data_IF_919665188858
#
_entry.id   IF_919665188858
#
_cell.length_a   1.000
_cell.length_b   1.000
_cell.length_c   1.000
_cell.angle_alpha   90.00
_cell.angle_beta   90.00
_cell.angle_gamma   90.00
#
_symmetry.space_group_name_H-M   'P 1'
#
loop_
_entity.id
_entity.type
_entity.pdbx_description
1 polymer ?
#
# COMPACT_ATOMS: atom_id res chain seq x y z
N UNK A 1 12.66 1.10 -13.69
CA UNK A 1 11.92 2.59 -14.59
C UNK A 1 12.52 3.47 -13.88
N UNK A 2 13.42 3.92 -15.01
CA UNK A 2 14.60 4.81 -15.11
C UNK A 2 14.24 6.01 -14.35
N UNK A 3 13.08 7.05 -14.10
CA UNK A 3 12.54 7.80 -14.16
C UNK A 3 12.08 7.37 -12.73
N UNK A 4 11.56 6.88 -11.95
CA UNK A 4 11.61 6.40 -10.92
C UNK A 4 12.83 5.65 -9.37
N UNK A 5 13.71 6.14 -10.37
CA UNK A 5 14.76 5.39 -9.65
C UNK A 5 15.77 6.77 -9.70
N UNK A 6 15.16 7.33 -10.35
CA UNK A 6 15.76 9.02 -10.58
C UNK A 6 14.71 9.80 -9.71
N UNK A 7 13.79 9.42 -9.63
CA UNK A 7 13.22 10.70 -8.65
C UNK A 7 13.51 9.82 -7.07
N UNK A 8 14.01 8.73 -6.64
CA UNK A 8 14.26 8.15 -5.45
C UNK A 8 15.89 8.78 -5.18
N UNK A 9 16.78 8.96 -6.41
CA UNK A 9 17.78 9.73 -5.84
C UNK A 9 18.00 11.46 -5.61
N UNK A 10 16.74 11.40 -6.41
CA UNK A 10 16.40 13.45 -6.14
C UNK A 10 16.05 13.57 -4.77
N UNK A 11 15.32 12.54 -4.12
CA UNK A 11 14.48 12.80 -2.62
C UNK A 11 15.90 13.00 -1.77
N UNK A 12 16.68 11.42 -1.83
CA UNK A 12 17.74 11.15 -1.40
C UNK A 12 18.74 12.56 -1.51
N UNK A 13 19.08 13.55 -2.13
CA UNK A 13 19.80 14.48 -2.59
C UNK A 13 19.44 15.63 -1.60
N UNK A 14 17.68 15.77 -1.38
CA UNK A 14 17.11 16.72 -1.10
C UNK A 14 17.37 16.24 0.52
N UNK A 15 16.82 15.27 1.01
CA UNK A 15 17.14 14.82 2.24
C UNK A 15 18.35 15.15 3.34
N UNK A 16 19.53 14.79 2.03
CA UNK A 16 21.08 15.02 2.60
C UNK A 16 21.46 16.59 2.08
N UNK A 17 21.18 17.26 1.56
CA UNK A 17 21.92 18.86 0.87
C UNK A 17 21.00 19.57 1.18
N UNK A 18 19.47 19.50 1.19
CA UNK A 18 18.18 21.13 1.50
C UNK A 18 18.01 20.82 3.50
N UNK A 19 18.61 22.03 4.00
CA UNK A 19 17.76 22.24 5.58
C UNK A 19 16.62 21.72 5.76
N UNK A 20 15.64 22.79 4.38
CA UNK A 20 14.14 21.85 4.78
C UNK A 20 13.74 21.21 4.61
N UNK A 21 14.39 20.03 3.44
CA UNK A 21 13.76 18.39 3.27
C UNK A 21 14.51 17.66 4.62
N UNK A 22 15.25 18.15 4.71
CA UNK A 22 15.86 17.44 6.00
C UNK A 22 15.55 17.36 7.50
N UNK A 23 14.82 18.60 7.77
CA UNK A 23 14.16 18.93 8.66
C UNK A 23 11.97 17.79 8.83
N UNK A 24 12.03 17.59 8.03
CA UNK A 24 10.72 16.83 7.52
C UNK A 24 10.90 15.83 8.48
N UNK A 25 9.61 15.18 8.47
CA UNK A 25 9.11 14.40 9.57
C UNK A 25 7.78 13.55 9.09
N UNK A 26 7.86 12.17 9.69
CA UNK A 26 6.44 11.83 9.55
C UNK A 26 5.28 12.78 9.74
N UNK A 27 5.38 13.41 10.99
CA UNK A 27 4.62 13.80 11.56
C UNK A 27 4.57 15.62 11.00
N UNK A 28 5.20 15.90 10.29
CA UNK A 28 5.28 17.26 9.49
C UNK A 28 4.41 17.42 8.47
N UNK A 29 4.90 16.12 7.52
CA UNK A 29 4.43 15.80 6.41
C UNK A 29 2.83 15.26 6.26
N UNK A 30 2.24 14.48 7.55
CA UNK A 30 0.79 14.28 7.31
C UNK A 30 -0.37 15.08 6.74
N UNK A 31 -0.26 16.27 7.22
CA UNK A 31 -1.42 17.50 6.57
C UNK A 31 -0.70 17.12 5.29
N UNK A 32 -0.10 17.66 5.20
CA UNK A 32 0.11 17.77 3.29
C UNK A 32 -0.53 16.63 2.34
N UNK A 33 -0.18 15.43 3.09
CA UNK A 33 -0.72 13.78 2.17
C UNK A 33 -1.89 14.14 1.93
N UNK A 34 -2.83 14.83 3.07
CA UNK A 34 -4.06 15.05 3.07
C UNK A 34 -4.63 16.17 2.11
N UNK A 35 -3.88 16.87 2.15
CA UNK A 35 -4.10 18.18 0.86
C UNK A 35 -4.40 17.65 -0.44
N UNK A 36 -2.77 17.40 -0.29
CA UNK A 36 -2.83 16.39 -2.31
C UNK A 36 -3.16 15.46 -2.25
N UNK A 37 -4.07 15.11 -1.69
CA UNK A 37 -5.25 13.71 -1.79
C UNK A 37 -6.63 14.68 -1.93
N UNK A 38 -7.28 15.63 -1.43
CA UNK A 38 -7.80 16.86 -1.84
C UNK A 38 -7.76 17.21 -3.22
N UNK A 39 -6.75 17.85 -3.86
CA UNK A 39 -6.09 18.21 -4.77
C UNK A 39 -7.13 17.04 -6.15
N UNK A 40 -5.80 16.20 -5.89
CA UNK A 40 -6.02 15.21 -6.86
C UNK A 40 -8.01 14.50 -6.75
N UNK A 41 -8.41 14.88 -5.79
CA UNK A 41 -9.78 14.20 -5.98
C UNK A 41 -10.70 16.03 -6.54
N UNK A 42 -10.14 16.98 -6.22
CA UNK A 42 -10.68 17.84 -7.33
C UNK A 42 -10.46 17.99 -8.65
N UNK A 43 -9.26 17.40 -8.96
CA UNK A 43 -9.18 16.86 -10.48
C UNK A 43 -9.75 16.02 -10.86
N UNK A 44 -10.00 15.04 -10.81
CA UNK A 44 -10.73 13.69 -11.05
C UNK A 44 -12.32 14.67 -10.96
N UNK A 45 -12.89 15.34 -9.90
CA UNK A 45 -14.17 15.70 -9.85
C UNK A 45 -14.24 17.06 -10.86
N UNK A 46 -13.09 18.06 -11.55
CA UNK A 46 -12.94 19.24 -12.17
C UNK A 46 -13.00 18.22 -14.07
N UNK A 47 -12.34 16.95 -14.08
CA UNK A 47 -12.21 15.74 -15.14
C UNK A 47 -10.76 16.57 -16.12
N UNK A 48 -9.93 17.55 -14.93
CA UNK A 48 -8.40 17.88 -15.65
C UNK A 48 -7.32 16.81 -15.31
N UNK A 49 -7.14 16.07 -16.60
CA UNK A 49 -5.90 14.99 -16.63
C UNK A 49 -4.54 15.61 -16.16
N UNK A 50 -4.52 16.90 -16.82
CA UNK A 50 -3.06 17.35 -16.37
C UNK A 50 -2.85 17.62 -14.60
N UNK A 51 -3.72 18.20 -14.09
CA UNK A 51 -3.98 18.88 -12.90
C UNK A 51 -3.74 17.19 -12.26
N UNK A 52 -4.65 16.21 -12.52
CA UNK A 52 -4.68 14.51 -12.01
C UNK A 52 -3.07 14.08 -12.08
N UNK A 53 -2.40 14.41 -13.53
CA UNK A 53 -1.18 13.83 -13.26
C UNK A 53 -0.34 15.13 -12.35
N UNK A 54 -0.24 15.82 -12.07
CA UNK A 54 0.41 16.63 -11.51
C UNK A 54 0.09 15.86 -9.63
N UNK A 55 -1.30 16.10 -9.17
CA UNK A 55 -1.22 15.52 -7.67
C UNK A 55 -1.03 14.41 -7.34
N UNK A 56 -1.08 13.55 -8.85
CA UNK A 56 -1.04 12.01 -8.39
C UNK A 56 0.83 11.87 -8.58
N UNK A 57 1.73 13.01 -8.98
CA UNK A 57 3.32 13.13 -8.65
C UNK A 57 3.48 13.27 -7.30
N UNK A 58 2.46 14.53 -6.64
CA UNK A 58 3.13 15.13 -5.61
C UNK A 58 2.67 13.53 -4.13
N UNK A 59 1.43 13.05 -4.61
CA UNK A 59 1.50 11.90 -3.79
C UNK A 59 2.24 10.71 -3.98
N UNK A 60 3.25 10.50 -4.83
CA UNK A 60 4.16 9.86 -5.44
C UNK A 60 5.35 10.30 -4.18
N UNK A 61 5.89 11.56 -4.79
CA UNK A 61 6.69 12.31 -3.81
C UNK A 61 6.80 12.26 -2.51
N UNK A 62 5.43 12.32 -1.87
CA UNK A 62 5.05 11.81 -0.46
C UNK A 62 5.42 10.23 0.19
N UNK A 63 5.14 9.59 -0.74
CA UNK A 63 5.25 8.28 -0.81
C UNK A 63 6.93 7.89 -0.61
N UNK A 64 7.70 8.31 -1.20
CA UNK A 64 9.17 8.85 -1.70
C UNK A 64 9.80 9.18 -0.48
N UNK A 65 9.22 10.38 -0.19
CA UNK A 65 9.80 11.35 1.12
C UNK A 65 9.40 10.05 2.48
N UNK A 66 8.30 9.61 2.91
CA UNK A 66 8.28 8.78 3.53
C UNK A 66 9.00 7.54 4.09
N UNK A 67 9.30 7.20 2.93
CA UNK A 67 10.37 6.05 2.52
C UNK A 67 11.69 5.97 2.71
N UNK A 68 12.16 6.94 2.14
CA UNK A 68 13.34 7.89 2.45
C UNK A 68 13.70 7.79 3.84
N UNK A 69 12.81 8.74 4.87
CA UNK A 69 13.04 9.01 5.92
C UNK A 69 12.93 7.85 6.85
N UNK A 70 12.28 6.76 6.69
CA UNK A 70 12.04 5.38 7.05
C UNK A 70 13.40 4.33 6.72
N UNK A 71 13.94 4.93 6.08
CA UNK A 71 15.16 3.88 5.22
C UNK A 71 16.51 4.91 6.12
N UNK A 72 17.06 5.97 6.41
CA UNK A 72 17.75 6.76 7.17
C UNK A 72 17.14 5.99 8.60
N UNK A 73 16.52 5.77 9.09
CA UNK A 73 16.27 5.16 10.50
C UNK A 73 16.24 3.52 10.65
N UNK A 74 16.77 2.73 9.24
CA UNK A 74 16.94 1.81 9.07
C UNK A 74 15.63 0.84 9.37
N UNK A 75 14.47 1.05 9.17
CA UNK A 75 13.12 0.55 9.46
C UNK A 75 12.87 -0.01 8.26
N UNK A 76 12.41 0.71 7.49
CA UNK A 76 11.94 0.09 6.37
C UNK A 76 12.16 1.14 4.72
N UNK A 77 12.57 0.87 3.87
CA UNK A 77 12.41 2.01 2.31
C UNK A 77 11.17 1.63 1.25
N UNK A 78 11.47 2.43 0.18
CA UNK A 78 10.44 2.24 -0.65
C UNK A 78 10.54 0.40 -1.60
N UNK A 79 11.86 -0.25 -1.17
CA UNK A 79 11.67 -1.17 -2.00
C UNK A 79 10.43 -2.22 -0.72
N UNK A 80 10.45 -1.72 -0.07
CA UNK A 80 9.51 -2.34 1.55
C UNK A 80 8.03 -1.64 0.76
N UNK A 81 8.02 -0.99 0.47
CA UNK A 81 6.37 -0.33 0.33
C UNK A 81 5.99 -1.03 -0.76
N UNK A 82 6.72 -0.76 -2.11
CA UNK A 82 6.32 -1.62 -3.15
C UNK A 82 6.12 -3.00 -3.17
N UNK A 83 6.82 -3.96 -2.42
CA UNK A 83 6.85 -5.46 -2.04
C UNK A 83 5.26 -5.53 -1.36
N UNK A 84 5.34 -4.63 -0.65
CA UNK A 84 3.76 -4.97 0.14
C UNK A 84 2.39 -4.45 -0.26
N UNK A 85 2.47 -3.55 -1.22
CA UNK A 85 1.55 -3.57 -1.76
C UNK A 85 1.54 -4.03 -3.00
N UNK A 86 2.57 -5.12 -3.55
CA UNK A 86 2.63 -5.57 -5.06
C UNK A 86 2.29 -7.61 -4.35
N UNK A 87 2.63 -7.46 -3.16
CA UNK A 87 2.12 -9.22 -3.12
C UNK A 87 1.00 -9.19 -2.31
N UNK A 88 0.53 -7.61 -1.44
CA UNK A 88 -1.18 -7.26 -1.25
C UNK A 88 -2.16 -7.96 -2.70
N UNK A 89 -1.26 -7.28 -3.76
CA UNK A 89 -2.31 -7.16 -4.80
C UNK A 89 -2.40 -8.09 -5.52
N UNK A 90 -1.50 -9.21 -5.54
CA UNK A 90 -1.68 -10.47 -6.25
C UNK A 90 -2.32 -11.24 -5.33
N UNK A 91 -2.21 -11.34 -4.42
CA UNK A 91 -2.68 -12.36 -3.36
C UNK A 91 -3.95 -11.71 -3.35
N UNK A 92 -4.70 -10.69 -3.68
CA UNK A 92 -6.54 -10.02 -3.26
C UNK A 92 -6.83 -10.77 -4.89
N UNK A 93 -5.83 -10.75 -6.05
CA UNK A 93 -6.47 -10.98 -7.08
C UNK A 93 -6.26 -12.50 -7.68
N UNK A 94 -6.50 -13.41 -6.99
CA UNK A 94 -6.54 -15.20 -7.50
C UNK A 94 -7.29 -15.28 -8.82
N UNK A 95 -8.15 -14.16 -9.31
CA UNK A 95 -8.77 -14.34 -10.61
C UNK A 95 -7.71 -14.33 -11.19
N UNK A 96 -6.99 -13.45 -11.50
CA UNK A 96 -6.10 -12.87 -12.18
C UNK A 96 -4.54 -13.62 -12.49
N UNK A 97 -4.04 -13.68 -10.62
CA UNK A 97 -2.59 -13.80 -11.11
C UNK A 97 -2.85 -15.34 -10.75
N UNK A 98 -3.98 -16.21 -9.96
CA UNK A 98 -4.07 -17.73 -9.70
C UNK A 98 -4.10 -18.59 -10.58
N UNK A 99 -4.77 -20.07 -10.31
CA UNK A 99 -5.36 -21.09 -10.78
C UNK A 99 -6.75 -20.57 -10.64
N UNK A 100 -7.47 -19.75 -10.57
CA UNK A 100 -8.76 -19.50 -10.46
C UNK A 100 -9.21 -18.52 -11.34
N UNK A 101 -10.33 -19.44 -12.31
CA UNK A 101 -11.11 -18.44 -13.40
C UNK A 101 -12.52 -18.21 -13.09
N UNK A 102 -12.63 -17.32 -12.12
CA UNK A 102 -13.94 -16.45 -12.48
C UNK A 102 -14.06 -15.29 -13.16
N UNK A 103 -14.80 -14.66 -14.07
CA UNK A 103 -15.05 -13.35 -14.43
C UNK A 103 -16.33 -12.85 -13.59
N UNK A 104 -17.10 -13.80 -12.70
CA UNK A 104 -18.55 -13.15 -12.33
C UNK A 104 -17.82 -12.03 -11.39
N UNK A 105 -18.52 -11.26 -11.33
CA UNK A 105 -18.09 -9.74 -10.41
C UNK A 105 -18.41 -10.25 -8.73
N UNK A 106 -19.72 -10.35 -8.63
CA UNK A 106 -19.74 -10.91 -7.23
C UNK A 106 -19.28 -11.76 -6.68
N UNK A 107 -19.18 -13.07 -7.48
CA UNK A 107 -17.83 -13.85 -6.75
C UNK A 107 -16.76 -13.41 -6.58
N UNK A 108 -15.84 -12.69 -7.15
CA UNK A 108 -14.79 -11.80 -7.16
C UNK A 108 -15.13 -11.12 -5.74
N UNK A 109 -15.68 -10.51 -5.63
CA UNK A 109 -16.01 -9.79 -4.30
C UNK A 109 -16.48 -10.30 -3.11
N UNK A 110 -17.10 -11.45 -2.97
CA UNK A 110 -17.13 -12.11 -1.98
C UNK A 110 -15.75 -12.94 -1.55
N UNK A 111 -14.91 -12.51 -2.57
CA UNK A 111 -13.79 -13.20 -2.58
C UNK A 111 -12.38 -12.65 -2.30
N UNK A 112 -12.71 -11.19 -2.49
CA UNK A 112 -11.86 -9.98 -2.30
C UNK A 112 -12.11 -9.80 -0.87
N UNK A 113 -13.13 -10.14 -0.35
CA UNK A 113 -13.70 -9.51 1.30
C UNK A 113 -13.43 -10.78 2.36
N UNK A 114 -13.33 -12.25 1.69
CA UNK A 114 -12.75 -13.14 2.47
C UNK A 114 -11.28 -12.71 2.87
N UNK A 115 -10.70 -12.52 1.50
CA UNK A 115 -9.57 -12.28 2.12
C UNK A 115 -8.70 -11.12 2.82
N UNK A 116 -9.45 -10.07 2.69
CA UNK A 116 -9.86 -9.25 3.46
C UNK A 116 -9.83 -9.39 5.08
N UNK A 117 -10.78 -10.46 5.23
CA UNK A 117 -10.90 -10.82 6.64
C UNK A 117 -9.98 -11.72 7.16
N UNK A 118 -9.19 -12.83 6.62
CA UNK A 118 -7.77 -13.25 6.74
C UNK A 118 -7.13 -12.10 6.62
N UNK A 119 -6.53 -11.44 6.46
CA UNK A 119 -6.07 -10.27 6.56
C UNK A 119 -5.44 -9.90 7.66
N UNK A 120 -6.81 -9.47 8.13
CA UNK A 120 -7.22 -8.17 9.42
C UNK A 120 -7.12 -9.45 10.83
N UNK A 121 -7.14 -10.58 10.42
CA UNK A 121 -6.99 -11.82 11.57
C UNK A 121 -5.48 -11.75 11.53
N UNK A 122 -4.99 -11.85 10.58
CA UNK A 122 -3.21 -12.00 10.59
C UNK A 122 -2.98 -10.50 11.12
N UNK A 123 -3.00 -9.55 10.76
CA UNK A 123 -2.71 -8.46 11.95
C UNK A 123 -3.06 -8.55 13.06
N UNK A 124 -3.96 -8.95 13.37
CA UNK A 124 -4.55 -9.14 14.64
C UNK A 124 -3.39 -10.24 16.11
N UNK A 125 -3.05 -11.03 15.07
CA UNK A 125 -2.18 -12.27 15.53
C UNK A 125 -0.49 -11.44 15.59
N UNK A 126 -0.24 -10.31 14.57
CA UNK A 126 1.35 -10.06 14.77
C UNK A 126 1.80 -10.54 13.15
N UNK A 127 1.06 -11.38 12.64
CA UNK A 127 1.72 -12.13 11.27
C UNK A 127 1.79 -10.74 10.19
N UNK A 128 2.75 -10.59 10.15
CA UNK A 128 3.13 -9.35 8.61
C UNK A 128 2.40 -10.46 7.57
N UNK A 129 1.78 -9.38 6.46
CA UNK A 129 1.04 -9.81 5.14
C UNK A 129 2.15 -9.76 4.05
N UNK A 130 3.06 -9.69 4.49
CA UNK A 130 4.09 -10.63 3.08
C UNK A 130 4.35 -12.04 3.51
N UNK A 131 4.34 -12.35 4.64
CA UNK A 131 4.37 -13.61 5.07
C UNK A 131 3.24 -14.62 4.87
N UNK A 132 1.72 -14.13 4.03
CA UNK A 132 0.72 -14.85 3.87
C UNK A 132 0.72 -15.37 2.42
N UNK A 133 1.64 -16.45 2.63
CA UNK A 133 1.40 -17.48 1.68
C UNK A 133 0.29 -18.33 1.56
N UNK A 134 -0.32 -18.99 0.46
CA UNK A 134 -1.36 -19.90 0.38
C UNK A 134 -1.31 -20.71 1.78
N UNK A 135 -0.40 -21.46 1.68
CA UNK A 135 -0.19 -21.99 3.02
C UNK A 135 -1.39 -21.71 4.17
N UNK A 136 -0.83 -20.59 4.68
CA UNK A 136 -1.08 -19.88 5.76
C UNK A 136 -2.10 -19.01 5.79
N UNK A 137 -3.04 -18.63 4.62
CA UNK A 137 -4.17 -17.92 4.12
C UNK A 137 -4.86 -19.19 4.18
N UNK A 138 -4.89 -20.76 4.18
CA UNK A 138 -5.85 -21.55 3.97
C UNK A 138 -5.75 -22.08 6.29
N UNK A 139 -4.97 -21.92 6.79
CA UNK A 139 -4.85 -22.32 8.12
C UNK A 139 -5.51 -20.87 8.70
N UNK A 140 -5.09 -19.69 8.51
CA UNK A 140 -6.11 -18.64 9.05
C UNK A 140 -7.37 -18.73 9.15
N UNK A 141 -7.89 -19.10 6.93
CA UNK A 141 -9.34 -19.40 7.37
C UNK A 141 -10.10 -20.26 8.08
N UNK A 142 -9.21 -21.75 8.43
CA UNK A 142 -10.07 -22.51 9.22
C UNK A 142 -10.19 -21.74 10.90
N UNK A 143 -8.65 -21.26 11.26
CA UNK A 143 -9.23 -20.66 12.10
C UNK A 143 -10.56 -19.90 12.97
N UNK A 144 -10.63 -19.05 11.42
CA UNK A 144 -11.42 -18.19 11.92
C UNK A 144 -12.93 -18.50 11.81
N UNK A 145 -13.25 -19.97 11.27
CA UNK A 145 -14.06 -20.61 10.88
C UNK A 145 -14.32 -21.84 12.35
N UNK A 146 -13.59 -22.04 13.22
CA UNK A 146 -13.43 -22.78 13.94
C UNK A 146 -14.16 -22.12 15.50
N UNK A 147 -13.36 -20.05 15.40
CA UNK A 147 -14.06 -19.49 16.48
C UNK A 147 -15.02 -18.95 15.98
N UNK A 148 -15.78 -18.37 14.89
CA UNK A 148 -16.98 -18.51 14.77
C UNK A 148 -18.10 -19.60 14.90
N UNK A 149 -17.55 -19.99 15.18
CA UNK A 149 -18.60 -21.78 15.50
C UNK A 149 -18.64 -21.71 17.23
N UNK A 150 -17.25 -21.70 17.77
CA UNK A 150 -17.32 -21.76 19.10
C UNK A 150 -18.33 -20.50 19.97
N UNK A 151 -18.40 -19.28 19.05
CA UNK A 151 -19.29 -18.28 19.82
C UNK A 151 -20.69 -18.67 19.68
N UNK A 152 -20.58 -19.70 18.99
CA UNK A 152 -22.58 -19.81 18.72
C UNK A 152 -22.94 -20.75 19.42
#
# INVERSE_FOLDING_TARGET
MKEFDDLIKVVEILRKKCPWDKKQTHETLKPYMLEETNEAIEAIDGGDPKKLCEELGDQLLHIVMHAEMAREKGTFGIKDVVEVIRTKMIRRHPHVFGKLKTKKILEIWKRWDKIKKIERYANKKGIHLTKLDDKKMKELSKEIKENERSKK
#
